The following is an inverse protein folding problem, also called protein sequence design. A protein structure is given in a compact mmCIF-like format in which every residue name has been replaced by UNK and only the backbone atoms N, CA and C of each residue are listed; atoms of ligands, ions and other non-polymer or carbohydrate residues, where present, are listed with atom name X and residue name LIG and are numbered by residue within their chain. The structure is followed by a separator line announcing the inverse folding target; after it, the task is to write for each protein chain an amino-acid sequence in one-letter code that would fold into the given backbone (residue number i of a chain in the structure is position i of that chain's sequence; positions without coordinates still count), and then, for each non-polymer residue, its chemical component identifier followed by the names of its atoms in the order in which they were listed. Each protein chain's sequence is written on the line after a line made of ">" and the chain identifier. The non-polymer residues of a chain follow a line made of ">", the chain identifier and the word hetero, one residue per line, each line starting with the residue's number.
data_IF_487395491344
#
_entry.id   IF_487395491344
#
_cell.length_a   1.000
_cell.length_b   1.000
_cell.length_c   1.000
_cell.angle_alpha   90.00
_cell.angle_beta   90.00
_cell.angle_gamma   90.00
#
_symmetry.space_group_name_H-M   'P 1'
#
loop_
_entity.id
_entity.type
_entity.pdbx_description
1 polymer ?
#
# COMPACT_ATOMS: atom_id res chain seq x y z
N UNK A 1 18.73 -20.02 -15.10
CA UNK A 1 17.54 -19.29 -14.21
C UNK A 1 17.41 -18.06 -14.94
N UNK A 2 16.54 -17.74 -15.54
CA UNK A 2 16.51 -16.44 -16.94
C UNK A 2 16.04 -15.27 -15.41
N UNK A 3 17.27 -14.31 -15.01
CA UNK A 3 17.16 -13.67 -14.01
C UNK A 3 15.85 -12.15 -14.16
N UNK A 4 15.61 -12.18 -15.21
CA UNK A 4 14.42 -11.99 -15.64
C UNK A 4 12.59 -12.27 -15.06
N UNK A 5 12.78 -13.29 -15.99
CA UNK A 5 11.62 -13.90 -15.06
C UNK A 5 11.32 -14.57 -13.40
N UNK A 6 13.11 -14.69 -12.60
CA UNK A 6 12.83 -14.30 -11.76
C UNK A 6 12.63 -13.41 -10.70
N UNK A 7 12.62 -12.21 -11.58
CA UNK A 7 12.05 -10.55 -10.81
C UNK A 7 10.69 -10.52 -11.66
N UNK A 8 10.36 -10.92 -12.35
CA UNK A 8 8.93 -10.65 -12.40
C UNK A 8 8.22 -11.29 -11.49
N UNK A 9 8.50 -12.75 -10.90
CA UNK A 9 7.83 -13.39 -10.51
C UNK A 9 7.94 -12.63 -8.91
N UNK A 10 8.85 -12.14 -8.59
CA UNK A 10 9.39 -12.22 -7.63
C UNK A 10 8.60 -10.64 -6.74
N UNK A 11 8.41 -9.38 -8.19
CA UNK A 11 7.86 -8.74 -7.87
C UNK A 11 5.62 -9.11 -7.63
N UNK A 12 5.46 -10.02 -9.10
CA UNK A 12 3.74 -10.07 -9.10
C UNK A 12 3.45 -10.94 -7.48
N UNK A 13 4.18 -11.83 -7.26
CA UNK A 13 3.84 -12.77 -5.70
C UNK A 13 3.95 -11.60 -4.50
N UNK A 14 4.59 -10.50 -4.55
CA UNK A 14 4.71 -9.69 -3.70
C UNK A 14 3.76 -8.57 -3.33
N UNK A 15 2.90 -8.72 -5.34
CA UNK A 15 1.43 -7.38 -5.18
C UNK A 15 0.16 -8.45 -4.85
N UNK A 16 0.14 -9.47 -5.20
CA UNK A 16 -0.52 -10.67 -5.18
C UNK A 16 -1.07 -10.85 -3.13
N UNK A 17 0.11 -10.63 -2.73
CA UNK A 17 0.01 -10.87 -0.95
C UNK A 17 -0.10 -9.70 -0.79
N UNK A 18 0.33 -8.26 -1.09
CA UNK A 18 -0.34 -6.93 -0.88
C UNK A 18 -1.72 -6.87 -1.37
N UNK A 19 -2.25 -7.69 -2.31
CA UNK A 19 -3.47 -7.29 -2.59
C UNK A 19 -4.41 -7.87 -1.82
N UNK A 20 -4.20 -9.45 -1.34
CA UNK A 20 -4.71 -10.46 -1.22
C UNK A 20 -5.26 -9.65 0.33
N UNK A 21 -4.98 -8.61 1.40
CA UNK A 21 -4.77 -8.53 2.41
C UNK A 21 -5.39 -7.14 2.86
N UNK A 22 -7.04 -7.03 2.56
CA UNK A 22 -7.62 -6.23 2.51
C UNK A 22 -7.49 -5.59 4.69
N UNK A 23 -7.29 -7.23 5.25
CA UNK A 23 -6.28 -6.97 6.58
C UNK A 23 -5.65 -6.38 6.96
N UNK A 24 -4.23 -6.40 6.00
CA UNK A 24 -3.24 -5.51 6.20
C UNK A 24 -2.96 -4.00 6.40
N UNK A 25 -3.83 -3.27 5.09
CA UNK A 25 -4.75 -1.67 5.27
C UNK A 25 -5.31 -1.85 6.39
N UNK A 26 -6.42 -2.41 7.06
CA UNK A 26 -7.30 -1.83 7.96
C UNK A 26 -5.71 -2.30 9.72
N UNK A 27 -5.11 -3.00 9.90
CA UNK A 27 -3.77 -3.32 10.43
C UNK A 27 -3.05 -2.01 10.13
N UNK A 28 -2.59 -1.53 9.57
CA UNK A 28 -1.70 -0.54 9.09
C UNK A 28 -2.57 1.17 9.53
N UNK A 29 -3.93 1.03 9.28
CA UNK A 29 -5.00 1.79 9.70
C UNK A 29 -4.64 1.87 11.06
N UNK A 30 -5.46 1.17 11.83
CA UNK A 30 -5.13 0.71 13.09
C UNK A 30 -4.46 1.25 14.16
N UNK A 31 -3.18 0.98 13.43
CA UNK A 31 -1.57 1.18 13.66
C UNK A 31 -1.33 2.71 13.69
N UNK A 32 -1.84 3.61 12.74
CA UNK A 32 -2.05 4.86 12.45
C UNK A 32 -2.53 5.61 13.78
N UNK A 33 -4.02 5.28 13.65
CA UNK A 33 -4.46 5.88 14.53
C UNK A 33 -4.55 5.57 16.08
N UNK A 34 -3.43 4.62 16.39
CA UNK A 34 -2.86 4.64 17.59
C UNK A 34 -1.74 5.44 18.10
N UNK A 35 -1.17 6.14 17.29
CA UNK A 35 -0.19 7.10 17.04
C UNK A 35 -0.57 8.12 17.35
N UNK A 36 -1.96 8.51 16.89
CA UNK A 36 -2.73 9.69 17.25
C UNK A 36 -3.27 10.09 18.62
N UNK A 37 -2.96 8.70 19.75
CA UNK A 37 -3.14 9.18 20.65
C UNK A 37 -1.95 9.62 21.45
N UNK A 38 -0.76 9.66 20.85
CA UNK A 38 0.58 10.41 21.19
C UNK A 38 0.71 12.31 20.86
N UNK A 39 -0.35 12.82 20.33
CA UNK A 39 -0.74 14.53 19.88
C UNK A 39 -1.35 14.87 21.05
N UNK A 40 -1.97 14.39 22.03
CA UNK A 40 -2.14 14.89 23.02
C UNK A 40 -3.43 15.39 22.79
N UNK A 41 -4.49 15.69 24.11
CA UNK A 41 -5.96 15.82 24.19
C UNK A 41 -6.38 16.98 23.16
N UNK A 42 -6.78 17.27 22.36
CA UNK A 42 -7.24 18.34 20.57
C UNK A 42 -7.26 17.88 20.12
N UNK A 43 -5.87 16.79 19.67
CA UNK A 43 -5.46 16.59 18.04
C UNK A 43 -5.79 15.14 17.98
N UNK A 44 -5.63 14.63 19.03
CA UNK A 44 -5.99 12.89 18.80
C UNK A 44 -7.10 12.42 18.30
N UNK A 45 -8.56 13.12 18.81
CA UNK A 45 -9.85 12.63 18.54
C UNK A 45 -9.98 13.16 16.73
N UNK A 46 -9.39 14.23 16.52
CA UNK A 46 -9.54 14.62 15.32
C UNK A 46 -8.71 13.98 14.19
N UNK A 47 -7.19 13.68 14.25
CA UNK A 47 -6.64 12.30 13.81
C UNK A 47 -7.51 11.15 13.41
N UNK A 48 -8.03 10.52 14.63
CA UNK A 48 -8.06 9.32 14.09
C UNK A 48 -9.67 9.89 13.14
N UNK A 49 -10.54 10.57 13.52
CA UNK A 49 -11.52 11.02 12.43
C UNK A 49 -10.72 10.76 11.33
N UNK A 50 -10.00 11.45 10.95
CA UNK A 50 -9.21 11.90 9.80
C UNK A 50 -8.88 10.34 8.84
N UNK A 51 -8.22 9.59 9.89
CA UNK A 51 -7.38 8.65 9.29
C UNK A 51 -8.95 7.33 9.02
N UNK A 52 -9.66 7.36 10.22
CA UNK A 52 -10.36 6.37 9.91
C UNK A 52 -11.56 6.42 8.35
N UNK A 53 -11.80 8.17 8.27
CA UNK A 53 -12.64 8.42 7.06
C UNK A 53 -12.09 8.33 5.88
N UNK A 54 -10.40 9.44 5.80
CA UNK A 54 -9.64 9.43 4.94
C UNK A 54 -8.94 7.97 4.36
N UNK A 55 -7.76 7.93 5.61
CA UNK A 55 -7.19 6.54 5.87
C UNK A 55 -7.14 5.57 4.19
N UNK A 56 -8.64 4.91 4.18
CA UNK A 56 -8.82 3.85 3.64
C UNK A 56 -9.15 4.15 1.71
N UNK A 57 -9.21 5.30 1.70
CA UNK A 57 -8.94 6.19 0.41
C UNK A 57 -8.23 6.33 0.23
N UNK A 58 -7.18 7.00 0.82
CA UNK A 58 -5.83 7.52 0.64
C UNK A 58 -5.11 6.52 0.71
N UNK A 59 -4.91 5.27 1.46
CA UNK A 59 -4.63 3.93 0.64
C UNK A 59 -4.45 2.91 -0.49
N UNK A 60 -5.82 3.18 -0.70
CA UNK A 60 -6.21 2.53 -1.79
C UNK A 60 -5.82 3.39 -3.03
N UNK A 61 -5.75 4.50 -2.76
CA UNK A 61 -5.09 5.75 -3.83
C UNK A 61 -3.63 5.38 -4.10
N UNK A 62 -2.83 5.63 -2.80
CA UNK A 62 -1.67 4.58 -2.95
C UNK A 62 -1.43 3.64 -3.49
N UNK A 63 -1.74 2.29 -2.78
CA UNK A 63 -1.94 1.05 -3.60
C UNK A 63 -2.50 1.33 -5.18
N UNK A 64 -3.26 2.21 -5.53
CA UNK A 64 -3.62 2.21 -6.82
C UNK A 64 -2.46 2.64 -7.64
N UNK A 65 -1.54 3.52 -7.43
CA UNK A 65 -0.04 4.72 -8.30
C UNK A 65 0.74 3.57 -7.58
N UNK A 66 1.01 3.07 -6.92
CA UNK A 66 1.77 1.46 -6.83
C UNK A 66 1.54 0.58 -7.86
N UNK A 67 0.61 -0.14 -7.92
CA UNK A 67 -0.09 -1.07 -8.91
C UNK A 67 0.07 -0.18 -10.24
N UNK A 68 -0.07 1.01 -10.43
CA UNK A 68 -0.11 1.44 -12.03
C UNK A 68 1.69 1.69 -12.04
N UNK A 69 2.75 1.36 -11.12
CA UNK A 69 4.34 1.76 -11.26
C UNK A 69 4.42 0.31 -11.64
N UNK A 70 3.79 -0.81 -11.16
CA UNK A 70 3.93 -2.51 -11.65
C UNK A 70 3.32 -2.74 -12.62
N UNK A 71 2.43 -1.89 -13.43
CA UNK A 71 2.16 -2.07 -14.93
C UNK A 71 3.50 -1.12 -15.50
N UNK A 72 3.97 0.06 -15.06
CA UNK A 72 4.96 0.38 -15.49
C UNK A 72 6.16 -0.31 -15.95
N UNK A 73 6.55 -0.93 -14.64
CA UNK A 73 7.87 -1.88 -14.60
C UNK A 73 7.40 -3.19 -15.65
N UNK A 74 5.96 -3.64 -15.92
CA UNK A 74 5.79 -4.56 -16.74
C UNK A 74 6.16 -4.00 -17.96
N UNK A 75 5.69 -3.30 -18.70
CA UNK A 75 5.78 -2.74 -19.47
C UNK A 75 7.12 -2.37 -20.35
N UNK A 76 7.81 -1.59 -19.00
CA UNK A 76 9.48 -1.63 -19.61
C UNK A 76 9.73 -2.75 -19.64
N UNK A 77 10.06 -4.13 -18.93
CA UNK A 77 10.45 -5.18 -18.89
C UNK A 77 10.03 -5.78 -20.43
N UNK A 78 8.78 -5.59 -20.80
CA UNK A 78 8.57 -6.23 -21.83
C UNK A 78 8.75 -4.77 -23.27
N UNK A 79 9.39 -4.43 -23.30
CA UNK A 79 9.97 -3.89 -24.32
C UNK A 79 11.51 -3.73 -24.46
N UNK A 80 12.10 -3.49 -22.78
CA UNK A 80 13.56 -3.55 -22.85
C UNK A 80 14.26 -4.92 -22.41
N UNK A 81 13.21 -6.37 -23.02
CA UNK A 81 13.57 -7.58 -22.99
C UNK A 81 13.03 -8.06 -24.18
#
# INVERSE_FOLDING_TARGET
>A
GDVCQDCVTLISDTQEEAKANSSFINTLLARVESQCDLLGPGLSDTCKQYISQYGPLVFIQLMSMVSDFEAFLNVFSFVYF
#
